data_IF_164524842897
#
_entry.id   IF_164524842897
#
_cell.length_a   1.000
_cell.length_b   1.000
_cell.length_c   1.000
_cell.angle_alpha   90.00
_cell.angle_beta   90.00
_cell.angle_gamma   90.00
#
_symmetry.space_group_name_H-M   'P 1'
#
loop_
_entity.id
_entity.type
_entity.pdbx_description
1 polymer ?
#
# COMPACT_ATOMS: atom_id res chain seq x y z
N UNK A 1 -3.92 -16.25 -43.90
CA UNK A 1 -5.07 -16.26 -42.27
C UNK A 1 -4.38 -16.82 -41.15
N UNK A 2 -4.17 -16.16 -40.74
CA UNK A 2 -3.62 -16.36 -39.35
C UNK A 2 -3.94 -15.97 -38.08
N UNK A 3 -5.50 -16.41 -37.88
CA UNK A 3 -6.31 -15.91 -36.66
C UNK A 3 -5.33 -16.63 -35.31
N UNK A 4 -4.72 -17.43 -35.19
CA UNK A 4 -3.87 -18.19 -33.75
C UNK A 4 -3.30 -17.39 -33.57
N UNK A 5 -2.28 -16.28 -34.00
CA UNK A 5 -1.32 -15.58 -33.74
C UNK A 5 -1.96 -14.06 -32.97
N UNK A 6 -3.15 -13.60 -33.44
CA UNK A 6 -4.08 -12.63 -32.73
C UNK A 6 -3.83 -13.04 -31.10
N UNK A 7 -4.46 -14.10 -30.63
CA UNK A 7 -5.10 -15.03 -30.27
C UNK A 7 -4.04 -15.19 -28.62
N UNK A 8 -2.82 -15.39 -29.26
CA UNK A 8 -1.53 -15.65 -28.25
C UNK A 8 -1.36 -14.32 -27.78
N UNK A 9 -1.58 -13.33 -28.41
CA UNK A 9 -0.85 -11.94 -27.97
C UNK A 9 -1.47 -11.47 -27.40
N UNK A 10 -2.86 -11.47 -26.99
CA UNK A 10 -3.64 -10.89 -26.16
C UNK A 10 -3.76 -11.51 -24.69
N UNK A 11 -2.88 -12.86 -24.44
CA UNK A 11 -2.42 -13.39 -23.23
C UNK A 11 -1.14 -13.00 -22.73
N UNK A 12 -0.61 -12.72 -23.63
CA UNK A 12 0.73 -12.34 -22.93
C UNK A 12 0.88 -10.79 -21.95
N UNK A 13 -0.49 -9.95 -22.14
CA UNK A 13 -0.41 -8.56 -21.89
C UNK A 13 -1.23 -8.61 -20.22
N UNK A 14 -1.37 -9.02 -19.35
CA UNK A 14 -1.78 -9.31 -18.27
C UNK A 14 -1.34 -9.82 -17.56
N UNK A 15 0.76 -10.30 -17.52
CA UNK A 15 1.17 -10.79 -16.64
C UNK A 15 1.50 -9.47 -15.93
N UNK A 16 1.41 -9.58 -14.67
CA UNK A 16 2.66 -8.78 -13.42
C UNK A 16 1.90 -7.87 -12.51
N UNK A 17 0.46 -7.75 -11.87
CA UNK A 17 0.13 -7.29 -11.10
C UNK A 17 1.24 -7.63 -9.74
N UNK A 18 2.27 -6.96 -9.94
CA UNK A 18 3.56 -7.82 -8.61
C UNK A 18 2.87 -7.01 -7.62
N UNK A 19 2.39 -7.91 -6.78
CA UNK A 19 2.28 -6.96 -5.41
C UNK A 19 3.88 -7.26 -4.59
N UNK A 20 4.48 -6.67 -5.09
CA UNK A 20 5.95 -6.08 -4.40
C UNK A 20 5.73 -5.09 -2.98
N UNK A 21 5.27 -6.53 -2.24
CA UNK A 21 4.95 -6.01 -0.32
C UNK A 21 5.14 -6.89 0.37
N UNK A 22 5.74 -7.66 0.85
CA UNK A 22 6.04 -9.14 1.59
C UNK A 22 5.04 -8.75 2.71
N UNK A 23 3.55 -8.02 2.82
CA UNK A 23 3.09 -8.01 4.48
C UNK A 23 1.51 -8.62 4.48
N UNK A 24 1.68 -9.42 5.54
CA UNK A 24 0.14 -9.87 5.58
C UNK A 24 -0.36 -9.33 6.72
N UNK A 25 -2.28 -9.25 6.33
CA UNK A 25 -3.01 -9.02 7.39
C UNK A 25 -2.75 -9.88 8.85
N UNK A 26 -2.52 -9.24 9.88
CA UNK A 26 -2.57 -10.03 11.13
C UNK A 26 -4.16 -10.72 11.03
N UNK A 27 -4.33 -11.51 11.73
CA UNK A 27 -5.84 -12.44 11.82
C UNK A 27 -5.72 -13.17 13.28
N UNK A 28 -6.54 -12.82 14.50
CA UNK A 28 -7.69 -11.75 14.25
C UNK A 28 -6.69 -10.09 14.46
N UNK A 29 -7.12 -8.86 14.36
CA UNK A 29 -6.39 -7.67 14.50
C UNK A 29 -6.14 -7.56 15.83
N UNK A 30 -6.99 -8.01 16.88
CA UNK A 30 -5.89 -8.15 18.30
C UNK A 30 -5.32 -8.61 18.74
N UNK A 31 -4.23 -9.30 18.03
CA UNK A 31 -2.81 -9.99 18.03
C UNK A 31 -1.86 -8.97 17.84
N UNK A 32 -2.28 -7.51 16.97
CA UNK A 32 -0.84 -7.37 17.34
C UNK A 32 -0.25 -6.28 17.71
N UNK A 33 0.89 -6.44 17.93
CA UNK A 33 1.54 -6.25 19.06
C UNK A 33 1.32 -4.56 19.27
N UNK A 34 1.42 -3.87 18.22
CA UNK A 34 1.06 -1.93 18.01
C UNK A 34 -0.53 -1.86 18.15
N UNK A 35 -0.96 -0.76 18.30
CA UNK A 35 -2.17 -0.38 18.34
C UNK A 35 -2.20 0.68 17.03
N UNK A 36 -2.84 0.18 16.21
CA UNK A 36 -3.34 1.40 15.21
C UNK A 36 -4.44 1.69 15.23
N UNK A 37 -4.38 3.29 15.45
CA UNK A 37 -5.39 4.25 15.40
C UNK A 37 -6.10 4.32 14.45
N UNK A 38 -7.58 5.18 14.52
CA UNK A 38 -8.49 5.72 13.66
C UNK A 38 -8.95 5.08 12.23
N UNK A 39 -9.17 3.18 12.31
CA UNK A 39 -9.16 2.57 11.65
C UNK A 39 -8.03 2.21 10.79
N UNK A 40 -6.88 2.29 11.14
CA UNK A 40 -5.77 1.49 10.88
C UNK A 40 -5.50 -0.04 10.64
N UNK A 41 -5.06 -0.64 10.03
CA UNK A 41 -4.82 -2.45 10.14
C UNK A 41 -3.65 -2.93 10.15
N UNK A 42 -3.23 -3.99 11.16
CA UNK A 42 -2.03 -4.21 11.62
C UNK A 42 -1.92 -5.39 10.15
N UNK A 43 -0.73 -5.19 9.86
CA UNK A 43 -0.26 -6.18 8.85
C UNK A 43 1.57 -6.16 9.63
N UNK A 44 2.18 -7.92 9.22
CA UNK A 44 3.41 -8.00 9.59
C UNK A 44 3.69 -8.57 8.50
N UNK A 45 5.27 -8.57 8.72
CA UNK A 45 6.31 -8.47 7.61
C UNK A 45 6.51 -9.96 7.31
N UNK A 46 6.35 -10.51 5.57
CA UNK A 46 7.15 -11.69 5.73
C UNK A 46 8.39 -12.47 5.85
N UNK A 47 9.18 -11.19 6.12
CA UNK A 47 10.49 -11.32 6.49
C UNK A 47 10.31 -11.81 7.94
N UNK A 48 9.89 -10.71 8.67
CA UNK A 48 10.07 -11.50 10.21
C UNK A 48 8.41 -11.20 10.69
N UNK A 49 7.91 -12.00 11.32
CA UNK A 49 6.48 -11.90 11.56
C UNK A 49 6.54 -11.33 13.31
N UNK A 50 7.55 -10.75 13.45
CA UNK A 50 7.42 -10.41 14.96
C UNK A 50 7.60 -8.42 14.72
N UNK A 51 7.69 -8.54 13.11
CA UNK A 51 7.26 -6.84 13.16
C UNK A 51 6.32 -6.71 12.10
N UNK A 52 5.51 -5.30 13.22
CA UNK A 52 4.11 -5.33 12.91
C UNK A 52 3.97 -3.97 12.84
N UNK A 53 3.28 -3.35 11.64
CA UNK A 53 3.10 -2.06 11.06
C UNK A 53 1.63 -2.12 11.02
N UNK A 54 1.12 -0.26 10.73
CA UNK A 54 -0.34 0.04 10.49
C UNK A 54 -0.16 0.00 9.24
N UNK A 55 -1.56 -0.24 8.29
CA UNK A 55 -1.65 0.17 7.29
C UNK A 55 -2.85 1.05 7.57
N UNK A 56 -2.29 2.38 6.97
CA UNK A 56 -3.75 3.57 7.35
C UNK A 56 -4.25 3.87 6.27
N UNK A 57 -5.23 4.26 6.35
CA UNK A 57 -6.29 4.42 5.51
C UNK A 57 -5.63 5.96 4.42
N UNK A 58 -5.55 5.95 2.88
CA UNK A 58 -4.26 6.49 2.31
C UNK A 58 -4.96 7.78 1.90
N UNK A 59 -4.05 8.40 2.65
CA UNK A 59 -4.26 9.84 2.60
C UNK A 59 -5.09 10.66 3.57
N UNK A 60 -6.03 10.06 4.71
CA UNK A 60 -6.84 10.85 5.60
C UNK A 60 -5.95 10.32 6.98
N UNK A 61 -4.74 9.34 7.27
CA UNK A 61 -4.62 9.56 8.48
C UNK A 61 -2.93 8.44 7.91
N UNK A 62 -2.30 9.30 8.79
CA UNK A 62 -0.90 9.14 9.02
C UNK A 62 -0.08 8.84 9.88
N UNK A 63 1.59 8.50 9.88
CA UNK A 63 2.35 7.84 10.49
C UNK A 63 2.16 6.72 11.07
N UNK A 64 2.91 6.13 11.72
CA UNK A 64 3.51 4.68 11.98
C UNK A 64 2.28 3.95 13.36
N UNK A 65 1.43 4.50 13.70
CA UNK A 65 -0.01 4.19 14.18
C UNK A 65 -1.12 4.73 13.24
N UNK A 66 -0.88 5.47 12.59
CA UNK A 66 -2.83 6.54 11.79
C UNK A 66 -2.50 7.43 12.63
N UNK A 67 -1.95 7.91 13.69
CA UNK A 67 -2.38 8.58 14.85
C UNK A 67 -2.65 10.19 14.04
N UNK A 68 -2.28 10.82 13.29
CA UNK A 68 -2.34 12.11 12.61
C UNK A 68 -3.17 12.29 11.39
N UNK A 69 -4.15 12.85 11.32
CA UNK A 69 -5.19 13.30 9.98
C UNK A 69 -3.93 13.70 8.87
N UNK A 70 -3.70 12.91 7.89
CA UNK A 70 -2.81 13.22 6.73
C UNK A 70 -3.65 14.15 5.89
N UNK A 71 -2.61 15.12 5.51
CA UNK A 71 -3.21 16.61 5.11
C UNK A 71 -3.67 15.97 3.42
N UNK A 72 -4.27 15.76 3.13
CA UNK A 72 -5.11 15.65 1.94
C UNK A 72 -4.97 17.13 1.69
N UNK A 73 -4.23 17.88 1.80
CA UNK A 73 -4.10 19.46 0.48
C UNK A 73 -3.80 18.24 -0.34
N UNK A 74 -4.87 17.97 -1.56
CA UNK A 74 -5.18 17.90 -2.85
C UNK A 74 -4.56 19.58 -3.13
N UNK A 75 -3.26 20.35 -3.07
CA UNK A 75 -2.96 21.32 -3.43
C UNK A 75 -3.40 21.13 -5.00
N UNK A 76 -4.46 22.09 -5.33
CA UNK A 76 -4.58 21.94 -6.78
C UNK A 76 -3.49 22.99 -8.11
N UNK A 77 -2.15 22.00 -7.28
CA UNK A 77 -0.68 21.90 -8.70
C UNK A 77 -0.31 20.92 -8.29
N UNK A 78 -0.35 20.41 -9.53
CA UNK A 78 0.03 20.36 -10.66
C UNK A 78 -0.93 19.41 -11.55
N UNK A 79 -0.77 19.99 -13.22
CA UNK A 79 -0.61 18.86 -14.17
C UNK A 79 0.42 18.19 -13.99
N UNK A 80 0.52 17.13 -13.55
CA UNK A 80 1.82 16.87 -13.80
C UNK A 80 2.03 15.48 -12.33
N UNK A 81 1.90 14.58 -12.64
CA UNK A 81 2.32 12.96 -12.05
C UNK A 81 3.87 12.95 -11.52
N UNK A 82 4.41 13.86 -9.97
CA UNK A 82 5.65 13.34 -9.36
C UNK A 82 5.00 12.75 -8.00
N UNK A 83 5.70 11.29 -7.89
CA UNK A 83 5.40 11.12 -6.45
C UNK A 83 6.73 11.66 -5.67
N UNK A 84 6.34 12.89 -5.04
CA UNK A 84 7.19 13.50 -4.23
C UNK A 84 7.98 12.28 -3.14
N UNK A 85 9.16 12.46 -3.32
CA UNK A 85 9.58 11.55 -2.28
C UNK A 85 8.99 11.96 -0.89
N UNK A 86 8.94 11.19 -0.12
CA UNK A 86 8.47 11.76 1.81
C UNK A 86 10.25 11.79 2.19
N UNK A 87 10.79 12.57 2.33
CA UNK A 87 11.04 12.47 4.00
C UNK A 87 10.44 13.56 4.98
N UNK A 88 10.30 13.65 6.44
CA UNK A 88 9.90 13.93 7.13
C UNK A 88 10.08 13.43 8.22
N UNK A 89 11.48 13.23 9.00
CA UNK A 89 12.25 13.11 9.83
C UNK A 89 12.14 14.53 10.79
N UNK A 90 11.29 14.72 11.43
CA UNK A 90 11.60 15.45 12.69
C UNK A 90 11.36 15.00 14.21
#
# INVERSE_FOLDING_TARGET
MRPVAYFLLLFTGIQSISALGGHGLVNPQSACNIRCENGGMCAFSFDNPQFHTCICLMGVYEGDRCQYEGEYRMRLFDYGILPLTVPFST
#
